data_IF_901882066699
#
_entry.id   IF_901882066699
#
_cell.length_a   1.000
_cell.length_b   1.000
_cell.length_c   1.000
_cell.angle_alpha   90.00
_cell.angle_beta   90.00
_cell.angle_gamma   90.00
#
_symmetry.space_group_name_H-M   'P 1'
#
loop_
_entity.id
_entity.type
_entity.pdbx_description
1 polymer ?
#
# COMPACT_ATOMS: atom_id res chain seq x y z
N UNK A 1 5.25 2.56 -28.08
CA UNK A 1 4.62 4.41 -27.97
C UNK A 1 5.81 4.58 -26.82
N UNK A 2 6.45 5.75 -27.18
CA UNK A 2 6.99 6.19 -26.00
C UNK A 2 6.29 7.11 -24.92
N UNK A 3 6.87 5.98 -23.91
CA UNK A 3 5.87 6.64 -22.43
C UNK A 3 7.40 7.22 -21.15
N UNK A 4 6.46 7.97 -20.67
CA UNK A 4 7.79 8.39 -19.42
C UNK A 4 6.96 7.15 -18.18
N UNK A 5 7.45 7.36 -17.50
CA UNK A 5 7.18 6.41 -15.98
C UNK A 5 7.35 7.12 -15.15
N UNK A 6 6.58 7.31 -13.74
CA UNK A 6 6.65 8.31 -12.30
C UNK A 6 6.14 7.35 -11.64
N UNK A 7 6.84 6.60 -10.64
CA UNK A 7 6.96 6.04 -9.82
C UNK A 7 8.26 5.87 -8.31
N UNK A 8 7.90 5.27 -7.66
CA UNK A 8 8.96 5.05 -6.13
C UNK A 8 9.43 4.24 -5.67
N UNK A 9 8.16 3.14 -4.64
CA UNK A 9 7.87 2.57 -4.16
C UNK A 9 7.98 0.63 -5.00
N UNK A 10 8.76 0.07 -4.29
CA UNK A 10 8.62 -1.51 -4.56
C UNK A 10 6.92 -1.65 -5.94
N UNK A 11 6.18 -0.76 -5.15
CA UNK A 11 4.92 -1.31 -5.82
C UNK A 11 4.53 -0.77 -6.92
N UNK A 12 5.34 0.53 -7.24
CA UNK A 12 5.83 0.35 -9.20
C UNK A 12 6.59 -0.06 -9.93
N UNK A 13 7.55 -1.02 -9.64
CA UNK A 13 8.61 -1.42 -10.07
C UNK A 13 7.60 -2.98 -11.54
N UNK A 14 6.88 -3.30 -10.20
CA UNK A 14 5.89 -4.49 -11.92
C UNK A 14 5.32 -3.78 -12.86
N UNK A 15 5.00 -2.24 -12.89
CA UNK A 15 4.37 -1.78 -13.65
C UNK A 15 5.34 -1.26 -14.47
N UNK A 16 6.65 -0.65 -14.12
CA UNK A 16 7.81 -0.46 -15.18
C UNK A 16 8.19 -1.19 -15.93
N UNK A 17 8.36 -2.77 -14.84
CA UNK A 17 9.21 -3.81 -15.85
C UNK A 17 7.65 -4.10 -17.00
N UNK A 18 6.57 -4.16 -16.76
CA UNK A 18 5.57 -4.57 -17.62
C UNK A 18 5.66 -3.78 -18.94
N UNK A 19 5.96 -2.43 -19.03
CA UNK A 19 5.91 -1.26 -19.99
C UNK A 19 6.98 -1.70 -21.03
N UNK A 20 8.15 -2.11 -20.38
CA UNK A 20 9.55 -2.61 -20.85
C UNK A 20 9.21 -3.98 -22.04
N UNK A 21 8.73 -5.38 -21.03
CA UNK A 21 8.21 -6.22 -21.56
C UNK A 21 7.22 -6.41 -22.60
N UNK A 22 6.24 -5.72 -22.67
CA UNK A 22 5.34 -5.20 -23.57
C UNK A 22 5.55 -4.38 -24.96
N UNK A 23 6.98 -3.87 -24.80
CA UNK A 23 7.95 -3.67 -26.14
C UNK A 23 7.78 -2.08 -26.45
N UNK A 24 7.17 -1.50 -24.99
CA UNK A 24 7.24 -0.15 -24.87
C UNK A 24 8.48 0.87 -25.15
N UNK A 25 8.85 1.91 -25.63
CA UNK A 25 9.96 2.76 -25.18
C UNK A 25 9.69 3.87 -23.86
N UNK A 26 10.36 3.24 -22.88
CA UNK A 26 10.22 3.87 -22.01
C UNK A 26 11.62 4.77 -21.85
N UNK A 27 11.35 5.92 -22.36
CA UNK A 27 12.31 7.68 -22.74
C UNK A 27 12.55 7.60 -21.28
N UNK A 28 12.02 7.48 -20.36
CA UNK A 28 12.35 8.43 -18.63
C UNK A 28 11.96 7.91 -17.64
N UNK A 29 12.30 7.53 -16.71
CA UNK A 29 12.11 7.45 -15.22
C UNK A 29 11.84 8.33 -14.34
N UNK A 30 10.91 8.81 -14.01
CA UNK A 30 10.78 9.88 -12.75
C UNK A 30 11.05 9.36 -11.22
N UNK A 31 11.48 9.80 -10.78
CA UNK A 31 11.37 8.99 -9.18
C UNK A 31 11.66 9.94 -8.43
N UNK A 32 11.33 9.77 -6.85
CA UNK A 32 11.52 10.84 -5.85
C UNK A 32 13.36 10.46 -5.65
N UNK A 33 14.00 11.28 -5.42
CA UNK A 33 15.52 12.02 -4.56
C UNK A 33 15.85 10.36 -4.05
N UNK A 34 17.05 9.88 -3.91
CA UNK A 34 17.27 8.73 -2.77
C UNK A 34 17.14 9.73 -1.45
N UNK A 35 16.59 8.75 -0.65
CA UNK A 35 16.77 9.12 1.15
C UNK A 35 17.50 8.34 2.01
N UNK A 36 17.98 8.47 2.96
CA UNK A 36 18.39 7.61 4.04
C UNK A 36 17.73 6.71 4.81
N UNK A 37 18.33 5.68 4.56
CA UNK A 37 17.13 3.93 5.10
C UNK A 37 17.43 3.58 6.04
N UNK A 38 16.75 2.69 6.78
CA UNK A 38 17.91 1.65 7.70
C UNK A 38 18.30 2.40 8.87
N UNK A 39 18.42 1.55 9.70
CA UNK A 39 19.98 2.09 10.70
C UNK A 39 21.37 2.30 10.40
N UNK A 40 22.16 3.21 10.12
CA UNK A 40 23.03 3.52 9.92
C UNK A 40 23.56 5.09 9.07
N UNK A 41 21.76 5.15 8.34
CA UNK A 41 21.35 6.17 7.28
C UNK A 41 22.02 6.58 6.21
N UNK A 42 22.53 5.06 5.20
CA UNK A 42 22.84 4.54 4.50
C UNK A 42 21.93 5.12 3.28
N UNK A 43 22.07 6.23 2.33
CA UNK A 43 21.39 6.69 1.19
C UNK A 43 21.03 5.58 0.19
N UNK A 44 19.86 5.01 0.06
CA UNK A 44 19.68 4.32 -0.16
C UNK A 44 18.51 4.75 -1.85
N UNK A 45 18.77 4.06 -2.90
CA UNK A 45 18.06 4.82 -4.26
C UNK A 45 16.45 4.17 -4.08
N UNK A 46 15.55 4.46 -4.78
CA UNK A 46 14.15 3.90 -4.44
C UNK A 46 14.34 2.41 -5.31
N UNK A 47 13.28 1.80 -5.45
CA UNK A 47 13.06 0.19 -6.20
C UNK A 47 13.15 1.01 -7.78
N UNK A 48 12.65 2.14 -7.92
CA UNK A 48 12.15 2.27 -9.59
C UNK A 48 13.30 2.88 -10.13
N UNK A 49 14.35 3.32 -9.34
CA UNK A 49 15.48 4.03 -9.89
C UNK A 49 16.71 2.45 -9.95
N UNK A 50 16.47 1.25 -9.41
CA UNK A 50 17.72 0.56 -9.63
C UNK A 50 17.31 -0.72 -10.67
N UNK A 51 15.89 -0.63 -10.72
CA UNK A 51 15.46 -1.26 -12.09
C UNK A 51 15.44 -0.26 -13.58
N UNK A 52 15.38 1.18 -13.18
CA UNK A 52 15.39 1.68 -14.35
C UNK A 52 16.95 1.63 -14.96
N UNK A 53 17.82 2.06 -14.27
CA UNK A 53 19.40 1.91 -14.25
C UNK A 53 19.69 0.85 -14.94
N UNK A 54 19.32 -0.61 -14.08
CA UNK A 54 19.70 -1.96 -14.51
C UNK A 54 19.34 -2.27 -16.07
N UNK A 55 18.43 -1.47 -16.45
CA UNK A 55 18.01 -1.35 -18.10
C UNK A 55 17.89 -0.51 -19.07
N UNK A 56 19.20 0.50 -18.52
CA UNK A 56 19.59 1.29 -19.35
C UNK A 56 18.83 2.63 -19.57
N UNK A 57 17.66 2.81 -18.87
CA UNK A 57 16.55 3.68 -18.87
C UNK A 57 17.08 5.04 -18.55
N UNK A 58 16.86 5.90 -18.65
CA UNK A 58 17.09 7.34 -18.44
C UNK A 58 16.41 8.00 -16.67
N UNK A 59 17.10 7.96 -16.04
CA UNK A 59 16.35 8.07 -14.62
C UNK A 59 16.75 9.95 -13.96
N UNK A 60 15.39 10.31 -13.71
CA UNK A 60 15.20 11.56 -13.21
C UNK A 60 14.87 11.85 -12.06
N UNK A 61 15.38 12.83 -10.93
CA UNK A 61 14.97 12.85 -9.64
C UNK A 61 14.67 14.87 -8.75
N UNK A 62 13.58 15.30 -10.33
CA UNK A 62 13.92 17.07 -10.05
C UNK A 62 13.15 16.47 -8.26
N UNK A 63 13.55 17.74 -7.73
CA UNK A 63 12.94 18.08 -6.18
C UNK A 63 11.48 18.47 -5.90
N UNK A 64 11.44 19.15 -7.27
CA UNK A 64 9.58 19.40 -7.40
C UNK A 64 9.56 19.46 -8.68
N UNK A 65 7.99 19.38 -9.27
CA UNK A 65 7.48 19.23 -10.52
C UNK A 65 7.04 20.39 -11.00
N UNK A 66 7.37 21.85 -10.18
CA UNK A 66 6.58 23.19 -10.77
C UNK A 66 7.86 24.55 -10.52
N UNK A 67 9.23 23.76 -10.48
CA UNK A 67 10.06 25.06 -10.78
C UNK A 67 10.73 24.66 -12.09
N UNK A 68 10.07 24.50 -13.16
CA UNK A 68 10.25 24.00 -14.44
C UNK A 68 11.38 23.36 -15.41
N UNK A 69 12.01 22.56 -14.03
CA UNK A 69 13.33 21.96 -14.34
C UNK A 69 12.27 20.21 -15.15
N UNK A 70 11.74 19.96 -14.51
CA UNK A 70 10.64 18.54 -14.98
C UNK A 70 10.02 19.08 -16.08
N UNK A 71 9.71 20.05 -16.29
CA UNK A 71 8.60 20.29 -17.53
C UNK A 71 9.92 20.52 -18.86
N UNK A 72 10.81 20.89 -18.53
CA UNK A 72 11.89 20.83 -19.88
C UNK A 72 12.55 19.70 -19.85
N UNK A 73 13.17 18.70 -19.07
CA UNK A 73 13.21 17.22 -19.56
C UNK A 73 12.00 16.74 -19.99
N UNK A 74 10.52 17.00 -20.14
CA UNK A 74 9.51 15.78 -20.59
C UNK A 74 9.32 16.27 -21.97
N UNK A 75 9.60 17.69 -21.89
CA UNK A 75 9.45 18.71 -23.88
C UNK A 75 11.02 17.61 -24.49
N UNK A 76 12.09 17.55 -23.89
CA UNK A 76 12.65 16.89 -24.55
C UNK A 76 12.50 15.38 -24.73
N UNK A 77 12.39 14.88 -24.17
CA UNK A 77 11.81 13.29 -23.88
C UNK A 77 10.53 13.13 -24.85
N UNK A 78 9.92 14.22 -25.07
CA UNK A 78 8.53 14.08 -26.05
C UNK A 78 7.63 12.90 -25.84
N UNK A 79 7.47 12.86 -24.39
CA UNK A 79 6.69 11.03 -24.22
C UNK A 79 4.91 11.27 -25.24
N UNK A 80 4.49 10.38 -25.49
CA UNK A 80 2.82 10.35 -25.62
C UNK A 80 2.36 9.75 -24.51
N UNK A 81 2.71 9.31 -23.76
CA UNK A 81 1.99 9.08 -22.61
C UNK A 81 2.64 8.70 -21.26
N UNK A 82 2.14 9.90 -20.50
CA UNK A 82 2.56 9.57 -19.09
C UNK A 82 1.98 8.40 -18.18
N UNK A 83 2.44 7.40 -17.69
CA UNK A 83 2.35 6.47 -16.57
C UNK A 83 2.57 6.85 -15.00
N UNK A 84 1.82 7.12 -14.28
CA UNK A 84 1.93 7.09 -13.07
C UNK A 84 1.76 6.53 -11.88
N UNK A 85 2.57 5.83 -10.96
CA UNK A 85 2.61 4.85 -9.90
C UNK A 85 2.87 5.25 -8.55
N UNK A 86 2.07 5.51 -7.66
CA UNK A 86 2.73 5.69 -6.39
C UNK A 86 4.00 7.13 -6.28
N UNK A 87 4.48 7.93 -7.50
CA UNK A 87 5.19 9.20 -7.52
C UNK A 87 5.70 9.58 -6.01
N UNK A 88 4.37 10.37 -5.67
CA UNK A 88 4.32 10.85 -4.52
C UNK A 88 4.74 12.49 -4.36
N UNK A 89 4.13 13.23 -6.05
CA UNK A 89 4.64 14.11 -6.05
C UNK A 89 3.43 14.69 -6.85
N UNK A 90 2.82 15.54 -7.14
CA UNK A 90 1.89 16.26 -7.33
C UNK A 90 2.17 17.14 -8.88
N UNK A 91 1.56 16.58 -9.95
CA UNK A 91 1.76 16.75 -11.15
C UNK A 91 1.33 18.51 -11.72
N UNK A 92 1.57 19.02 -11.99
CA UNK A 92 0.90 20.37 -12.56
C UNK A 92 0.55 20.45 -13.97
N UNK A 93 -0.78 21.00 -14.59
CA UNK A 93 -1.49 20.94 -15.61
C UNK A 93 -0.47 20.85 -16.70
N UNK A 94 0.52 21.76 -16.70
CA UNK A 94 1.73 22.08 -17.69
C UNK A 94 2.57 20.48 -18.06
N UNK A 95 2.51 19.51 -16.98
CA UNK A 95 2.93 18.09 -16.47
C UNK A 95 1.36 17.65 -17.61
N UNK A 96 0.96 17.47 -16.84
CA UNK A 96 -0.14 16.57 -16.39
C UNK A 96 -0.80 16.13 -18.15
N UNK A 97 -0.92 17.72 -18.62
CA UNK A 97 -1.32 17.79 -20.37
C UNK A 97 -0.54 17.60 -21.27
N UNK A 98 0.95 17.68 -21.45
CA UNK A 98 1.89 17.52 -21.89
C UNK A 98 2.25 16.73 -22.88
N UNK A 99 1.77 15.19 -22.47
CA UNK A 99 1.91 14.10 -23.89
C UNK A 99 0.69 14.18 -24.50
N UNK A 100 1.24 13.78 -25.94
CA UNK A 100 0.24 13.47 -26.71
C UNK A 100 -1.53 12.87 -26.14
N UNK A 101 -1.31 11.31 -26.19
CA UNK A 101 -2.23 10.78 -25.61
C UNK A 101 -3.28 11.65 -24.25
N UNK A 102 -2.57 11.19 -23.09
CA UNK A 102 -2.75 11.23 -21.70
C UNK A 102 -1.75 11.25 -20.14
N UNK A 103 -2.09 11.50 -19.28
CA UNK A 103 -1.47 11.09 -17.78
C UNK A 103 -2.22 10.24 -17.24
N UNK A 104 -2.05 9.05 -17.39
CA UNK A 104 -2.63 7.94 -16.18
C UNK A 104 -2.30 7.44 -14.86
N UNK A 105 -2.61 7.30 -14.47
CA UNK A 105 -2.29 6.71 -12.90
C UNK A 105 -2.80 5.40 -12.41
N UNK A 106 -2.15 4.41 -11.86
CA UNK A 106 -2.68 3.36 -11.42
C UNK A 106 -2.37 3.19 -9.89
N UNK A 107 -4.29 3.22 -9.56
CA UNK A 107 -4.38 3.34 -8.33
C UNK A 107 -4.74 2.02 -7.67
N UNK A 108 -4.21 1.74 -5.97
CA UNK A 108 -4.27 0.51 -5.20
C UNK A 108 -5.53 0.17 -5.11
N UNK A 109 -7.07 0.80 -5.56
CA UNK A 109 -8.45 0.62 -5.66
C UNK A 109 -9.51 0.34 -6.36
N UNK A 110 -10.72 -0.16 -5.76
CA UNK A 110 -11.78 0.64 -6.84
C UNK A 110 -12.04 1.62 -6.34
N UNK A 111 -11.70 2.88 -7.23
CA UNK A 111 -12.13 4.08 -7.37
C UNK A 111 -13.66 4.07 -7.76
N UNK A 112 -14.65 4.83 -7.11
CA UNK A 112 -14.24 6.37 -6.65
C UNK A 112 -13.75 6.06 -4.84
N UNK A 113 -13.85 5.05 -4.58
CA UNK A 113 -13.62 4.96 -2.88
C UNK A 113 -11.88 4.34 -2.95
N UNK A 114 -11.60 5.25 -1.67
CA UNK A 114 -10.13 5.13 -1.26
C UNK A 114 -9.65 6.45 -1.75
N UNK A 115 -10.10 7.25 -2.66
CA UNK A 115 -8.66 7.94 -3.46
C UNK A 115 -7.85 9.05 -1.94
N UNK A 116 -6.41 8.41 -2.69
CA UNK A 116 -5.93 8.99 -1.46
C UNK A 116 -4.22 8.39 -1.56
N UNK A 117 -3.47 8.37 -0.21
CA UNK A 117 -2.41 8.04 -0.20
C UNK A 117 -2.11 6.64 0.07
N UNK A 118 -3.14 5.87 1.00
CA UNK A 118 -3.18 4.86 1.85
C UNK A 118 -4.10 3.17 1.56
N UNK A 119 -4.73 3.24 0.43
CA UNK A 119 -5.64 2.64 0.06
C UNK A 119 -6.07 1.08 0.48
N UNK A 120 -4.71 0.49 -0.03
CA UNK A 120 -4.48 -0.80 0.55
C UNK A 120 -4.98 -1.37 1.56
N UNK A 121 -4.34 -0.26 2.78
CA UNK A 121 -4.16 -0.47 4.41
C UNK A 121 -5.50 -0.07 5.36
N UNK A 122 -6.46 1.10 4.10
CA UNK A 122 -7.37 1.38 4.40
C UNK A 122 -8.68 0.45 4.30
N UNK A 123 -8.43 -0.04 2.77
CA UNK A 123 -9.82 -1.09 2.84
C UNK A 123 -9.75 -2.37 3.69
N UNK A 124 -8.18 -2.76 4.07
CA UNK A 124 -8.41 -3.59 5.29
C UNK A 124 -8.82 -3.49 6.44
N UNK A 125 -8.56 -2.19 6.89
CA UNK A 125 -8.82 -1.57 8.70
C UNK A 125 -10.32 -1.14 8.23
N UNK A 126 -11.11 -0.65 7.54
CA UNK A 126 -12.35 -0.94 7.36
C UNK A 126 -13.21 -2.18 7.17
N UNK A 127 -12.22 -3.70 7.24
CA UNK A 127 -12.84 -4.53 6.93
C UNK A 127 -13.67 -5.44 5.38
N UNK A 128 -13.13 -4.37 4.34
CA UNK A 128 -13.57 -5.25 2.84
C UNK A 128 -13.08 -6.06 2.90
N UNK A 129 -13.98 -6.83 1.83
CA UNK A 129 -13.63 -7.94 1.31
C UNK A 129 -13.02 -8.53 0.16
N UNK A 130 -13.70 -6.96 -0.51
CA UNK A 130 -13.07 -7.04 -2.14
C UNK A 130 -12.09 -5.52 -2.25
N UNK A 131 -11.07 -5.51 -3.10
CA UNK A 131 -10.59 -4.47 -3.63
C UNK A 131 -9.91 -4.17 -4.52
N UNK A 132 -9.29 -3.83 -5.16
CA UNK A 132 -8.73 -3.89 -6.82
C UNK A 132 -7.47 -2.79 -7.34
N UNK A 133 -7.71 -2.91 -8.49
CA UNK A 133 -6.71 -1.84 -9.02
C UNK A 133 -7.34 -1.02 -10.20
N UNK A 134 -7.47 0.51 -9.81
CA UNK A 134 -8.09 1.06 -11.45
C UNK A 134 -6.69 1.92 -12.05
N UNK A 135 -7.24 2.03 -13.45
CA UNK A 135 -6.25 3.27 -14.05
C UNK A 135 -7.33 3.90 -14.04
N UNK A 136 -6.84 5.06 -14.30
CA UNK A 136 -7.26 6.38 -14.31
C UNK A 136 -6.56 7.69 -15.10
N UNK A 137 -7.66 8.05 -15.01
CA UNK A 137 -6.77 9.62 -16.03
C UNK A 137 -6.38 10.21 -15.10
N UNK A 138 -5.62 10.95 -15.03
CA UNK A 138 -5.06 12.11 -14.19
C UNK A 138 -6.05 13.32 -14.66
N UNK A 139 -6.41 14.13 -13.59
CA UNK A 139 -6.52 15.16 -13.74
C UNK A 139 -5.81 16.41 -12.50
N UNK A 140 -6.34 17.36 -11.79
CA UNK A 140 -5.58 18.75 -11.11
C UNK A 140 -6.23 17.97 -9.60
N UNK A 141 -7.29 17.10 -9.65
CA UNK A 141 -7.93 16.82 -8.41
C UNK A 141 -7.09 15.68 -7.76
N UNK A 142 -7.30 15.26 -6.50
CA UNK A 142 -6.78 14.17 -6.29
C UNK A 142 -7.36 12.54 -6.17
N UNK A 143 -6.96 11.87 -7.01
CA UNK A 143 -7.65 10.54 -7.33
C UNK A 143 -8.68 10.95 -8.25
N UNK A 144 -9.18 11.84 -8.43
CA UNK A 144 -10.79 12.47 -8.90
C UNK A 144 -10.99 12.29 -10.40
N UNK A 145 -9.82 11.96 -11.65
CA UNK A 145 -10.39 11.55 -13.04
C UNK A 145 -11.07 10.57 -13.34
N UNK A 146 -11.25 10.39 -14.70
CA UNK A 146 -12.30 9.33 -15.14
C UNK A 146 -11.51 7.83 -15.10
N UNK A 147 -12.50 7.45 -14.73
CA UNK A 147 -11.67 5.98 -14.52
C UNK A 147 -11.94 4.89 -16.00
N UNK A 148 -10.44 4.36 -15.81
CA UNK A 148 -10.26 3.81 -17.64
C UNK A 148 -10.78 2.08 -17.71
N UNK A 149 -10.31 1.47 -16.99
CA UNK A 149 -10.32 -0.11 -16.34
C UNK A 149 -10.31 -0.53 -14.78
N UNK A 150 -10.93 -1.26 -14.37
CA UNK A 150 -10.68 -2.01 -12.68
C UNK A 150 -10.90 -3.52 -13.05
N UNK A 151 -10.23 -3.38 -12.08
CA UNK A 151 -9.77 -5.15 -12.12
C UNK A 151 -10.21 -5.39 -10.36
N UNK A 152 -11.16 -6.64 -10.11
CA UNK A 152 -11.07 -6.81 -8.25
C UNK A 152 -10.20 -8.06 -8.27
N UNK A 153 -10.10 -7.93 -6.85
CA UNK A 153 -9.19 -8.90 -5.96
C UNK A 153 -9.58 -9.52 -4.52
N UNK A 154 -10.32 -10.41 -4.63
CA UNK A 154 -10.67 -11.03 -3.09
C UNK A 154 -9.74 -10.29 -1.71
N UNK A 155 -10.14 -10.41 -1.04
CA UNK A 155 -9.55 -9.87 0.39
C UNK A 155 -9.34 -11.06 1.41
N UNK A 156 -8.22 -12.37 1.16
CA UNK A 156 -8.87 -13.30 2.12
C UNK A 156 -8.52 -13.01 3.72
N UNK A 157 -9.29 -14.04 4.36
CA UNK A 157 -9.45 -13.05 5.77
C UNK A 157 -8.39 -12.73 6.86
N UNK A 158 -7.30 -13.83 6.56
CA UNK A 158 -5.85 -13.50 7.24
C UNK A 158 -4.97 -12.76 5.97
N UNK A 159 -5.12 -12.06 5.31
CA UNK A 159 -4.28 -11.54 4.14
C UNK A 159 -4.21 -10.25 5.18
N UNK A 160 -2.65 -10.20 5.13
CA UNK A 160 -2.19 -8.85 5.51
C UNK A 160 -2.24 -7.68 4.52
N UNK A 161 -1.69 -6.19 4.78
CA UNK A 161 -1.49 -5.67 4.30
C UNK A 161 -0.09 -5.87 3.06
N UNK A 162 0.54 -5.70 3.59
CA UNK A 162 1.95 -6.37 2.73
C UNK A 162 1.42 -7.66 1.49
N UNK A 163 1.39 -8.77 2.10
CA UNK A 163 0.49 -9.57 1.27
C UNK A 163 -0.38 -8.91 0.06
N UNK A 164 -1.63 -8.20 0.52
CA UNK A 164 -2.37 -7.37 -0.40
C UNK A 164 -1.28 -6.93 -1.22
N UNK A 165 -0.65 -6.03 -1.02
CA UNK A 165 -0.02 -5.00 -1.65
C UNK A 165 1.23 -6.22 -2.72
N UNK A 166 1.47 -7.08 -2.65
CA UNK A 166 2.23 -7.70 -3.71
C UNK A 166 1.24 -8.27 -4.80
N UNK A 167 0.11 -9.02 -4.21
CA UNK A 167 -1.03 -9.52 -5.06
C UNK A 167 -1.57 -7.98 -6.00
N UNK A 168 -1.63 -7.00 -5.76
CA UNK A 168 -2.24 -5.67 -6.53
C UNK A 168 -1.12 -5.14 -7.27
N UNK A 169 0.19 -5.22 -6.70
CA UNK A 169 1.46 -4.44 -7.57
C UNK A 169 1.50 -5.75 -8.70
N UNK A 170 1.31 -6.27 -8.82
CA UNK A 170 1.27 -7.73 -10.16
C UNK A 170 -0.27 -7.03 -10.70
N UNK A 171 -1.40 -6.90 -10.14
CA UNK A 171 -2.65 -6.53 -11.19
C UNK A 171 -2.39 -5.41 -11.37
N UNK A 172 -1.59 -4.54 -11.12
CA UNK A 172 -1.80 -2.97 -11.46
C UNK A 172 -0.95 -2.95 -12.92
N UNK A 173 0.22 -3.92 -12.86
CA UNK A 173 1.06 -4.36 -13.98
C UNK A 173 -0.25 -5.07 -15.42
N UNK A 174 -1.05 -5.52 -15.46
CA UNK A 174 -1.86 -6.20 -15.65
C UNK A 174 -2.70 -5.53 -16.38
N UNK A 175 -3.42 -4.19 -14.95
CA UNK A 175 -4.54 -3.49 -15.76
C UNK A 175 -3.81 -2.28 -16.64
N UNK A 176 -2.71 -2.01 -16.17
CA UNK A 176 -1.73 -0.86 -17.18
C UNK A 176 -1.56 -2.04 -18.26
N UNK A 177 -1.03 -2.44 -18.69
CA UNK A 177 -1.07 -3.53 -19.99
C UNK A 177 -2.46 -3.17 -20.62
N UNK A 178 -3.51 -3.56 -20.15
CA UNK A 178 -4.70 -3.52 -20.30
C UNK A 178 -4.88 -2.57 -21.16
N UNK A 179 -4.85 -1.18 -20.56
CA UNK A 179 -5.32 0.29 -20.52
C UNK A 179 -3.82 0.57 -22.08
N UNK A 180 -3.33 0.43 -22.05
CA UNK A 180 -2.46 0.57 -23.22
C UNK A 180 -2.71 0.55 -24.52
N UNK A 181 -3.85 -0.94 -24.24
CA UNK A 181 -3.97 -1.64 -25.39
C UNK A 181 -4.96 -1.59 -25.92
N UNK A 182 -5.70 -0.68 -24.77
CA UNK A 182 -7.18 -0.41 -25.18
C UNK A 182 -7.29 1.48 -26.02
N UNK A 183 -6.03 1.84 -25.38
CA UNK A 183 -5.64 3.34 -25.89
C UNK A 183 -5.16 2.99 -27.29
N UNK A 184 -4.38 2.43 -27.73
CA UNK A 184 -4.57 2.42 -29.06
C UNK A 184 -4.94 1.64 -30.19
N UNK A 185 -5.94 0.76 -29.66
CA UNK A 185 -6.86 0.35 -30.46
C UNK A 185 -8.35 1.63 -30.14
N UNK A 186 -8.16 2.29 -29.68
CA UNK A 186 -9.45 3.62 -29.68
C UNK A 186 -10.75 3.36 -29.07
N UNK A 187 -9.99 2.11 -28.13
CA UNK A 187 -11.45 1.65 -27.32
C UNK A 187 -11.80 1.80 -25.98
N UNK A 188 -10.76 2.91 -25.17
CA UNK A 188 -11.32 3.11 -24.37
C UNK A 188 -12.39 3.98 -23.91
N UNK A 189 -13.53 4.15 -22.79
CA UNK A 189 -14.22 4.35 -22.57
C UNK A 189 -14.28 4.95 -20.96
N UNK A 190 -14.01 6.47 -20.94
CA UNK A 190 -13.80 6.44 -19.61
C UNK A 190 -14.82 7.16 -18.97
N UNK A 191 -15.11 6.81 -17.59
CA UNK A 191 -16.10 6.52 -16.96
C UNK A 191 -15.73 7.96 -15.52
N UNK A 192 -16.50 8.98 -15.85
CA UNK A 192 -17.00 9.92 -15.01
C UNK A 192 -17.20 9.30 -13.58
N UNK A 193 -16.30 9.87 -12.21
CA UNK A 193 -16.24 8.93 -10.97
C UNK A 193 -17.47 9.72 -10.10
N UNK A 194 -18.34 9.01 -9.36
CA UNK A 194 -19.56 9.66 -8.88
C UNK A 194 -18.73 9.91 -7.71
N UNK A 195 -18.62 11.60 -7.32
CA UNK A 195 -18.65 12.18 -5.87
C UNK A 195 -19.00 11.37 -5.06
N UNK A 196 -20.23 10.79 -4.65
CA UNK A 196 -20.83 10.82 -3.58
C UNK A 196 -20.40 9.47 -3.14
N UNK A 197 -20.02 8.70 -3.62
CA UNK A 197 -19.35 6.97 -3.63
C UNK A 197 -18.07 6.91 -2.65
N UNK A 198 -17.19 8.55 -3.33
CA UNK A 198 -16.01 8.49 -3.11
C UNK A 198 -15.85 8.55 -1.32
N UNK A 199 -14.77 7.66 -1.05
CA UNK A 199 -14.21 8.26 0.35
C UNK A 199 -12.63 7.91 0.50
N UNK A 200 -11.77 8.89 1.28
CA UNK A 200 -10.74 9.08 1.44
C UNK A 200 -9.60 7.82 2.49
N UNK A 201 -8.90 7.79 1.29
CA UNK A 201 -7.92 6.62 2.46
C UNK A 201 -6.28 7.45 2.88
N UNK A 202 -6.35 8.56 3.90
CA UNK A 202 -5.56 9.64 4.15
C UNK A 202 -3.73 8.45 4.83
N UNK A 203 -3.08 9.57 4.73
CA UNK A 203 -1.70 8.63 4.87
C UNK A 203 -1.67 8.47 6.40
N UNK A 204 -1.37 7.07 6.85
CA UNK A 204 -0.75 6.43 7.62
C UNK A 204 -0.33 6.91 8.64
N UNK A 205 -0.19 7.13 10.38
CA UNK A 205 0.55 7.55 11.10
C UNK A 205 0.42 6.67 11.94
N UNK A 206 1.59 6.60 13.25
CA UNK A 206 1.78 6.25 14.66
C UNK A 206 1.08 5.90 15.56
N UNK A 207 0.12 7.14 14.95
CA UNK A 207 -0.76 7.35 16.25
C UNK A 207 -2.34 6.15 15.96
N UNK A 208 -2.28 5.47 15.00
CA UNK A 208 -3.04 4.32 14.37
C UNK A 208 -2.56 2.97 15.24
N UNK A 209 -1.21 3.14 15.50
CA UNK A 209 -0.21 2.09 15.86
C UNK A 209 -1.34 1.46 17.17
N UNK A 210 -1.42 1.93 18.22
CA UNK A 210 -2.16 1.10 19.68
C UNK A 210 -3.00 0.52 19.33
N UNK A 211 -3.35 -0.82 19.22
CA UNK A 211 -4.80 -1.65 19.27
C UNK A 211 -5.30 -1.07 20.55
N UNK A 212 -6.69 -0.90 20.06
CA UNK A 212 -8.14 -0.71 21.48
C UNK A 212 -9.00 -2.02 21.66
N UNK A 213 -8.12 -3.07 22.52
CA UNK A 213 -9.85 -4.40 22.71
C UNK A 213 -10.54 -4.20 23.17
N UNK A 214 -10.74 -3.16 23.91
CA UNK A 214 -12.08 -2.67 23.81
C UNK A 214 -13.22 -2.72 22.56
N UNK A 215 -12.89 -2.87 21.41
CA UNK A 215 -13.24 -3.01 19.94
C UNK A 215 -13.64 -4.77 19.55
N UNK A 216 -14.47 -5.04 19.32
CA UNK A 216 -14.63 -6.34 18.42
C UNK A 216 -13.44 -7.65 18.00
N UNK A 217 -13.56 -7.96 17.56
CA UNK A 217 -12.36 -9.43 17.84
C UNK A 217 -12.45 -8.56 16.32
N UNK A 218 -13.18 -8.62 14.89
CA UNK A 218 -12.68 -8.23 13.56
C UNK A 218 -12.41 -6.78 13.62
N UNK A 219 -13.00 -5.73 14.56
CA UNK A 219 -11.88 -4.47 14.71
C UNK A 219 -10.40 -4.17 14.85
N UNK A 220 -10.10 -5.81 15.99
CA UNK A 220 -9.19 -5.48 16.14
C UNK A 220 -8.07 -6.56 14.96
N UNK A 221 -8.58 -7.47 14.72
CA UNK A 221 -7.51 -8.17 13.84
C UNK A 221 -7.80 -7.11 12.74
N UNK A 222 -8.64 -6.64 12.14
CA UNK A 222 -8.48 -5.73 10.92
C UNK A 222 -7.23 -4.64 11.12
N UNK A 223 -6.86 -3.97 12.38
CA UNK A 223 -6.02 -3.31 12.43
C UNK A 223 -4.52 -4.43 12.68
N UNK A 224 -4.28 -5.21 13.16
CA UNK A 224 -2.95 -5.86 13.01
C UNK A 224 -2.77 -6.18 11.57
N UNK A 225 -3.76 -6.90 10.85
CA UNK A 225 -3.45 -7.22 9.52
C UNK A 225 -3.25 -6.19 8.82
N UNK A 226 -4.00 -4.66 8.74
CA UNK A 226 -3.84 -3.98 7.82
C UNK A 226 -2.66 -2.71 8.26
N UNK A 227 -2.21 -2.91 9.49
CA UNK A 227 -0.58 -2.52 9.88
C UNK A 227 0.42 -3.02 9.30
N UNK A 228 0.25 -4.57 9.25
CA UNK A 228 1.19 -5.15 8.89
C UNK A 228 1.73 -5.17 7.53
N UNK A 229 3.51 -5.35 7.44
CA UNK A 229 4.11 -5.29 8.38
C UNK A 229 4.29 -3.06 9.23
N UNK A 230 3.90 -2.56 8.29
CA UNK A 230 4.44 -1.20 8.68
C UNK A 230 2.83 -0.16 8.64
N UNK A 231 2.32 0.37 9.45
CA UNK A 231 3.52 0.89 10.71
C UNK A 231 3.67 -0.30 12.20
N UNK A 232 2.89 -1.42 11.41
CA UNK A 232 2.82 -2.72 12.38
C UNK A 232 1.51 -1.91 14.00
N UNK A 233 0.57 -2.78 13.94
CA UNK A 233 0.10 -2.29 15.25
C UNK A 233 0.82 -2.93 16.81
N UNK A 234 0.50 -2.23 17.68
CA UNK A 234 0.97 -2.20 18.93
C UNK A 234 0.70 -2.15 19.84
N UNK A 235 0.93 -3.05 21.25
CA UNK A 235 0.22 -3.07 22.28
C UNK A 235 1.61 -2.85 23.66
N UNK A 236 0.69 -2.61 24.72
CA UNK A 236 1.80 -2.76 25.96
C UNK A 236 1.39 -4.06 27.09
N UNK A 237 3.28 -4.61 26.88
CA UNK A 237 2.37 -6.09 27.91
C UNK A 237 3.57 -5.92 28.94
N UNK A 238 3.06 -5.60 30.23
CA UNK A 238 4.01 -5.56 31.34
C UNK A 238 4.90 -4.55 31.31
N UNK A 239 4.27 -3.57 31.04
CA UNK A 239 5.00 -1.92 30.80
C UNK A 239 5.75 -1.52 29.50
N UNK A 240 6.23 -2.70 28.42
CA UNK A 240 6.91 -2.80 27.43
C UNK A 240 5.59 -2.97 26.60
N UNK A 241 6.48 -2.17 25.35
CA UNK A 241 6.27 -2.27 24.09
C UNK A 241 6.42 -3.33 22.63
N UNK A 242 4.76 -4.03 22.78
CA UNK A 242 4.86 -5.17 22.08
C UNK A 242 4.32 -4.91 20.58
N UNK A 243 4.41 -5.08 19.12
CA UNK A 243 4.39 -5.12 18.17
C UNK A 243 3.28 -6.27 17.38
N UNK A 244 2.07 -5.99 16.97
CA UNK A 244 1.66 -7.38 16.48
C UNK A 244 1.52 -7.75 14.86
N UNK A 245 1.66 -8.61 14.34
CA UNK A 245 1.98 -8.72 13.00
C UNK A 245 0.91 -9.32 12.31
N UNK A 246 0.78 -10.48 12.74
CA UNK A 246 -0.85 -11.40 12.37
C UNK A 246 -1.57 -12.06 13.60
N UNK A 247 -2.67 -12.68 13.42
CA UNK A 247 -3.56 -12.77 14.22
C UNK A 247 -4.72 -13.81 13.67
N UNK A 248 -5.35 -14.74 14.44
CA UNK A 248 -6.36 -15.25 13.98
C UNK A 248 -7.85 -15.48 14.31
N UNK A 249 -9.01 -15.47 13.83
CA UNK A 249 -9.90 -14.64 14.66
C UNK A 249 -10.17 -16.41 15.15
N UNK A 250 -11.28 -16.71 16.35
CA UNK A 250 -11.65 -17.62 17.08
C UNK A 250 -13.28 -17.69 17.15
N UNK A 251 -13.86 -18.83 17.52
CA UNK A 251 -15.04 -18.78 17.72
C UNK A 251 -14.86 -19.01 19.60
N UNK A 252 -13.63 -19.46 20.27
CA UNK A 252 -13.83 -19.43 21.60
C UNK A 252 -13.78 -17.79 22.41
N UNK A 253 -14.52 -17.88 23.61
CA UNK A 253 -15.06 -17.03 24.32
C UNK A 253 -14.62 -16.89 25.80
N UNK A 254 -14.03 -15.26 26.42
CA UNK A 254 -14.02 -15.37 28.02
C UNK A 254 -13.25 -14.55 27.61
N UNK A 255 -12.96 -13.87 29.64
CA UNK A 255 -12.27 -13.07 29.60
C UNK A 255 -12.89 -11.58 29.71
N UNK A 256 -11.93 -10.65 30.36
CA UNK A 256 -12.26 -8.84 30.17
C UNK A 256 -11.33 -8.62 28.86
N UNK A 257 -11.91 -7.68 28.06
CA UNK A 257 -11.32 -6.87 26.78
C UNK A 257 -9.74 -6.97 27.05
N UNK A 258 -8.71 -7.17 26.27
CA UNK A 258 -6.86 -6.95 26.48
C UNK A 258 -6.50 -7.79 27.45
N UNK A 259 -7.38 -9.48 28.05
CA UNK A 259 -6.96 -10.23 28.70
C UNK A 259 -6.62 -11.44 28.27
N UNK A 260 -5.36 -11.65 28.14
CA UNK A 260 -4.88 -12.93 28.15
C UNK A 260 -4.58 -14.17 28.59
N UNK A 261 -5.37 -14.86 27.64
CA UNK A 261 -4.70 -16.59 27.64
C UNK A 261 -4.32 -17.33 27.45
N UNK A 262 -3.63 -18.31 28.17
CA UNK A 262 -2.85 -19.16 27.24
C UNK A 262 -3.31 -20.32 27.65
N UNK A 263 -3.07 -21.13 26.33
CA UNK A 263 -3.67 -22.27 26.01
C UNK A 263 -3.06 -23.39 25.11
N UNK A 264 -2.07 -24.71 25.36
CA UNK A 264 -1.73 -25.62 24.51
C UNK A 264 -0.76 -25.12 24.00
N UNK A 265 0.18 -23.74 24.41
CA UNK A 265 1.18 -22.73 23.86
C UNK A 265 0.61 -21.76 22.69
N UNK A 266 -0.67 -21.46 23.00
CA UNK A 266 -1.23 -20.49 21.96
C UNK A 266 -1.26 -19.30 23.13
N UNK A 267 -1.54 -18.16 22.79
CA UNK A 267 -1.40 -16.97 23.69
C UNK A 267 -2.95 -16.17 22.15
N UNK A 268 -3.98 -16.23 23.27
CA UNK A 268 -5.18 -15.77 22.65
C UNK A 268 -5.69 -14.68 23.81
N UNK A 269 -6.23 -13.14 23.17
CA UNK A 269 -6.47 -12.10 23.57
C UNK A 269 -7.65 -11.59 23.32
N UNK A 270 -9.04 -11.20 24.52
CA UNK A 270 -9.82 -10.90 24.71
C UNK A 270 -10.40 -10.24 24.22
N UNK A 271 -11.56 -9.71 23.53
CA UNK A 271 -11.80 -8.29 22.62
C UNK A 271 -13.33 -8.17 23.23
N UNK A 272 -13.99 -6.70 23.12
CA UNK A 272 -15.44 -6.24 23.58
C UNK A 272 -16.77 -7.50 23.82
N UNK A 273 -16.50 -8.28 22.40
CA UNK A 273 -17.86 -9.06 21.68
C UNK A 273 -17.64 -10.16 22.66
N UNK A 274 -16.50 -10.66 23.73
CA UNK A 274 -16.00 -11.69 24.40
C UNK A 274 -15.59 -13.20 23.81
N UNK A 275 -15.42 -12.07 22.70
CA UNK A 275 -14.53 -13.31 21.66
C UNK A 275 -12.91 -13.46 21.66
N UNK A 276 -12.46 -14.53 21.54
CA UNK A 276 -11.02 -14.43 22.01
C UNK A 276 -10.18 -14.26 20.42
N UNK A 277 -9.10 -13.63 20.20
CA UNK A 277 -8.56 -13.01 18.80
C UNK A 277 -7.28 -14.43 19.41
N UNK A 278 -6.80 -15.13 18.20
CA UNK A 278 -5.46 -16.09 18.94
C UNK A 278 -4.06 -14.70 17.89
N UNK A 279 -3.26 -14.77 18.95
CA UNK A 279 -2.18 -14.28 18.24
C UNK A 279 -1.22 -14.77 18.01
N UNK A 280 -0.70 -14.66 16.50
CA UNK A 280 0.41 -15.32 15.86
C UNK A 280 1.60 -15.35 15.77
N UNK A 281 2.14 -14.07 15.29
CA UNK A 281 3.32 -13.44 15.23
C UNK A 281 3.22 -11.83 16.54
N UNK A 282 4.01 -11.49 17.13
CA UNK A 282 4.23 -10.93 17.44
C UNK A 282 6.28 -10.10 17.58
N UNK A 283 6.16 -8.73 17.97
CA UNK A 283 7.93 -8.81 17.89
C UNK A 283 8.00 -7.72 19.33
N UNK A 284 8.56 -8.03 20.52
CA UNK A 284 8.86 -7.64 21.61
C UNK A 284 9.97 -6.40 21.48
N UNK A 285 9.80 -5.18 22.60
CA UNK A 285 10.84 -4.27 22.21
C UNK A 285 12.20 -4.78 22.47
N UNK A 286 12.82 -4.35 21.36
CA UNK A 286 14.36 -4.26 20.92
C UNK A 286 14.47 -5.39 20.38
N UNK A 287 13.20 -6.67 20.07
CA UNK A 287 13.79 -8.38 19.65
C UNK A 287 13.27 -8.21 18.13
N UNK A 288 13.78 -9.35 17.79
CA UNK A 288 13.38 -9.75 16.51
C UNK A 288 12.14 -10.36 16.57
N UNK A 289 10.74 -10.38 14.99
CA UNK A 289 9.75 -10.67 15.12
C UNK A 289 9.97 -12.09 15.26
N UNK A 290 9.13 -13.02 15.95
CA UNK A 290 8.93 -14.43 16.72
C UNK A 290 7.75 -14.70 16.73
N UNK A 291 6.76 -15.99 16.27
CA UNK A 291 5.77 -16.78 16.78
C UNK A 291 5.18 -16.37 18.12
N UNK A 292 4.24 -16.26 18.31
CA UNK A 292 3.50 -15.95 19.69
C UNK A 292 4.12 -17.24 20.82
N UNK A 293 4.38 -18.31 20.41
CA UNK A 293 4.93 -20.00 20.79
C UNK A 293 5.98 -19.84 21.29
N UNK A 294 6.94 -18.92 20.64
CA UNK A 294 8.13 -18.82 21.11
C UNK A 294 8.16 -17.99 22.40
N UNK A 295 7.58 -17.03 21.73
CA UNK A 295 7.52 -16.07 22.91
C UNK A 295 7.28 -16.64 24.36
N UNK A 296 6.40 -17.51 24.33
CA UNK A 296 5.78 -17.91 25.01
C UNK A 296 6.74 -18.58 26.27
N UNK A 297 7.57 -19.15 25.15
CA UNK A 297 8.51 -20.19 26.08
C UNK A 297 9.71 -19.54 26.32
N UNK A 298 9.78 -18.27 26.25
CA UNK A 298 11.09 -17.46 27.13
C UNK A 298 10.36 -16.30 27.77
N UNK A 299 9.21 -16.15 27.48
CA UNK A 299 8.61 -14.90 28.92
C UNK A 299 7.59 -15.40 29.64
N UNK A 300 7.42 -15.42 30.88
CA UNK A 300 6.68 -15.70 32.17
C UNK A 300 5.11 -14.65 31.71
N UNK A 301 4.72 -15.57 31.01
CA UNK A 301 2.94 -14.90 30.71
C UNK A 301 1.98 -15.69 31.25
N UNK A 302 1.35 -15.77 32.21
CA UNK A 302 0.21 -16.16 32.29
C UNK A 302 -1.27 -16.14 31.88
N UNK A 303 -2.05 -16.76 32.35
CA UNK A 303 -3.64 -16.46 31.54
C UNK A 303 -4.12 -15.26 33.43
N UNK A 304 -4.51 -13.86 32.29
CA UNK A 304 -5.01 -13.33 33.52
C UNK A 304 -4.07 -11.93 33.31
N UNK A 305 -3.10 -11.97 32.84
CA UNK A 305 -2.09 -11.03 32.26
C UNK A 305 -2.51 -10.17 31.50
N UNK A 306 -2.43 -8.89 30.66
CA UNK A 306 -3.84 -8.27 29.65
C UNK A 306 -2.55 -7.44 29.03
N UNK A 307 -2.93 -7.26 28.06
CA UNK A 307 -2.34 -6.14 26.73
C UNK A 307 -2.93 -4.85 27.32
N UNK A 308 -2.37 -3.59 27.50
CA UNK A 308 -2.98 -2.43 27.45
C UNK A 308 -2.85 -1.86 26.08
#
# INVERSE_FOLDING_TARGET
>A
MRIVFMGTPDFAVPCLKRLVDDGNEVVGVFTQPDKPKGRGYTLTPPPVKVFAEENGIPVFQPKSMRDGEALEILKRLNPELNVVTAYGKILPPEILYLPKFCSINIHASLLPKYRGAAPIQWCILNGEKETGVTSMLMNEGLDTGDILLSEKLPIDENMTAGELHDKLSLLGADVLSKTIRALLDDSLKPIKQNDDESCYSPMLTKALCPIDFTKTIDEVHNKIRGLSPWPTATAVLGGKKVKLHSSEKTELKGGAPGEITVSHGEMLVACKDGKLLKILELQPEGKKRMSAEAFLLGHKIQSGDSFK
#
